data_IF_665221289895
#
_entry.id   IF_665221289895
#
_cell.length_a   1.000
_cell.length_b   1.000
_cell.length_c   1.000
_cell.angle_alpha   90.00
_cell.angle_beta   90.00
_cell.angle_gamma   90.00
#
_symmetry.space_group_name_H-M   'P 1'
#
loop_
_entity.id
_entity.type
_entity.pdbx_description
1 polymer ?
#
# COMPACT_ATOMS: atom_id res chain seq x y z
N UNK A 1 -15.05 4.64 1.73
CA UNK A 1 -14.41 3.93 2.13
C UNK A 1 -13.18 3.80 1.19
N UNK A 2 -11.57 3.89 1.33
CA UNK A 2 -10.92 4.06 0.70
C UNK A 2 -10.23 2.31 0.64
N UNK A 3 -9.72 1.63 -0.84
CA UNK A 3 -9.22 0.81 -0.97
C UNK A 3 -8.30 0.41 -0.15
N UNK A 4 -7.84 0.76 0.35
CA UNK A 4 -6.18 0.72 0.84
C UNK A 4 -6.67 0.15 2.70
N UNK A 5 -7.97 0.82 3.05
CA UNK A 5 -8.26 0.39 4.03
C UNK A 5 -8.62 -1.23 4.42
N UNK A 6 -8.93 -1.84 3.26
CA UNK A 6 -8.96 -3.48 3.07
C UNK A 6 -7.81 -4.24 2.76
N UNK A 7 -6.71 -3.64 1.87
CA UNK A 7 -5.81 -4.15 2.14
C UNK A 7 -4.99 -4.96 3.17
N UNK A 8 -4.20 -5.66 3.31
CA UNK A 8 -3.38 -6.15 4.27
C UNK A 8 -2.34 -5.16 4.55
N UNK A 9 -1.93 -5.09 6.48
CA UNK A 9 -0.29 -4.09 6.65
C UNK A 9 0.88 -5.13 5.62
N UNK A 10 1.16 -6.10 5.60
CA UNK A 10 2.45 -6.40 4.51
C UNK A 10 1.89 -5.54 3.45
N UNK A 11 0.70 -5.79 2.48
CA UNK A 11 0.41 -4.83 1.26
C UNK A 11 0.98 -3.42 0.94
N UNK A 12 0.48 -2.61 2.06
CA UNK A 12 0.83 -1.21 1.93
C UNK A 12 2.12 -1.34 2.47
N UNK A 13 2.86 -1.36 3.40
CA UNK A 13 4.48 -1.46 4.04
C UNK A 13 4.85 -1.78 1.99
N UNK A 14 4.44 -2.62 1.42
CA UNK A 14 5.20 -2.61 0.30
C UNK A 14 4.80 -2.26 -0.73
N UNK A 15 3.52 -1.59 -0.69
CA UNK A 15 3.07 -0.24 -1.69
C UNK A 15 3.50 0.89 -1.40
N UNK A 16 3.63 1.07 0.15
CA UNK A 16 4.73 2.42 0.45
C UNK A 16 5.71 2.55 -0.26
N UNK A 17 6.65 1.27 0.11
CA UNK A 17 8.29 1.10 -0.26
C UNK A 17 8.28 1.47 -1.87
N UNK A 18 7.29 0.96 -2.42
CA UNK A 18 6.85 1.50 -4.39
C UNK A 18 7.11 2.52 -4.27
N UNK A 19 6.22 3.14 -3.99
CA UNK A 19 5.97 4.72 -3.68
C UNK A 19 7.20 5.66 -3.29
N UNK A 20 8.70 4.82 -2.81
CA UNK A 20 9.33 5.43 -2.54
C UNK A 20 9.32 6.51 -0.91
N UNK A 21 8.30 5.96 -0.18
CA UNK A 21 7.85 6.72 1.02
C UNK A 21 8.69 5.67 2.25
N UNK A 22 9.10 6.60 2.95
CA UNK A 22 9.65 6.09 4.29
C UNK A 22 8.74 5.47 5.11
N UNK A 23 8.19 3.71 4.89
CA UNK A 23 7.98 3.09 6.02
C UNK A 23 8.34 2.82 7.48
N UNK A 24 8.26 3.16 8.41
CA UNK A 24 8.62 2.70 9.71
C UNK A 24 8.23 1.53 10.11
N UNK A 25 9.18 0.17 10.45
CA UNK A 25 8.82 -1.14 11.29
C UNK A 25 7.74 -0.94 12.15
N UNK A 26 7.40 0.00 13.02
CA UNK A 26 6.25 -0.25 13.98
C UNK A 26 4.73 0.93 13.42
N UNK A 27 4.99 1.07 12.17
CA UNK A 27 3.91 2.18 11.77
C UNK A 27 2.50 1.38 11.97
N UNK A 28 1.58 1.76 12.49
CA UNK A 28 0.11 1.40 12.06
C UNK A 28 -0.69 1.45 10.83
N UNK A 29 -1.52 0.59 10.41
CA UNK A 29 -2.26 0.92 9.43
C UNK A 29 -2.79 2.06 9.35
N UNK A 30 -3.28 2.71 9.48
CA UNK A 30 -3.83 4.33 9.61
C UNK A 30 -2.82 5.31 9.48
N UNK A 31 -1.77 4.76 9.58
CA UNK A 31 -0.43 5.94 9.79
C UNK A 31 0.33 5.68 8.32
N UNK A 32 0.30 4.29 7.76
CA UNK A 32 0.89 3.81 6.68
C UNK A 32 -0.65 4.36 5.38
N UNK A 33 -1.70 4.03 5.72
CA UNK A 33 -2.57 5.01 4.64
C UNK A 33 -2.57 6.55 4.30
N UNK A 34 -2.14 7.36 5.46
CA UNK A 34 -2.61 8.57 5.70
C UNK A 34 -0.66 8.71 4.99
N UNK A 35 0.42 8.19 5.24
CA UNK A 35 1.60 8.25 4.30
C UNK A 35 1.48 8.55 2.57
N UNK A 36 0.90 7.45 2.57
CA UNK A 36 0.06 7.32 1.27
C UNK A 36 -1.12 8.09 0.21
N UNK A 37 -1.86 8.29 0.92
CA UNK A 37 -2.63 9.22 0.67
C UNK A 37 -2.58 10.52 1.00
N UNK A 38 -1.25 11.59 1.89
CA UNK A 38 -0.72 12.45 1.79
C UNK A 38 0.02 13.36 1.27
N UNK A 39 0.65 12.11 0.01
CA UNK A 39 1.51 12.17 -0.89
C UNK A 39 1.22 13.43 -1.65
N UNK A 40 2.08 14.35 -1.85
CA UNK A 40 1.01 15.39 -3.15
C UNK A 40 1.52 14.78 -4.81
N UNK A 41 2.00 13.66 -4.88
CA UNK A 41 1.44 13.21 -6.15
C UNK A 41 1.19 11.46 -6.11
N UNK A 42 0.21 11.84 -5.34
CA UNK A 42 -0.70 10.19 -4.86
C UNK A 42 -1.77 10.57 -5.79
N UNK A 43 -1.84 9.51 -6.81
CA UNK A 43 -2.38 9.13 -7.72
C UNK A 43 -3.45 7.68 -7.42
N UNK A 44 -4.68 7.80 -7.49
CA UNK A 44 -5.42 6.88 -6.50
C UNK A 44 -5.46 5.77 -7.63
N UNK A 45 -5.64 5.63 -8.93
CA UNK A 45 -5.71 4.96 -10.15
C UNK A 45 -4.43 4.32 -9.96
N UNK A 46 -3.26 4.87 -10.04
CA UNK A 46 -2.13 3.90 -10.05
C UNK A 46 -1.44 3.12 -8.74
N UNK A 47 -2.43 3.96 -7.48
CA UNK A 47 -2.16 3.59 -5.97
C UNK A 47 -2.67 1.75 -6.03
N UNK A 48 -4.03 2.08 -6.68
CA UNK A 48 -4.93 1.02 -7.17
C UNK A 48 -3.86 -0.52 -7.71
N UNK A 49 -4.01 0.06 -8.57
CA UNK A 49 -3.14 -1.05 -9.59
C UNK A 49 -2.17 -1.15 -8.91
N UNK A 50 -1.14 -0.61 -8.15
CA UNK A 50 -0.10 -1.33 -7.45
C UNK A 50 -0.27 -2.06 -6.61
N UNK A 51 -1.39 -1.67 -5.55
CA UNK A 51 -1.79 -2.57 -4.37
C UNK A 51 -2.65 -4.05 -5.00
N UNK A 52 -3.18 -3.43 -6.52
CA UNK A 52 -3.74 -4.78 -6.87
C UNK A 52 -2.71 -6.17 -7.27
N UNK A 53 -1.54 -5.76 -8.09
CA UNK A 53 -0.36 -6.35 -8.19
C UNK A 53 0.13 -6.87 -7.38
N UNK A 54 0.61 -5.84 -6.11
CA UNK A 54 1.32 -6.91 -4.54
C UNK A 54 0.48 -8.02 -4.38
N UNK A 55 -0.79 -7.46 -4.33
CA UNK A 55 -2.35 -8.65 -3.83
C UNK A 55 -1.86 -10.00 -4.79
N UNK A 56 -2.05 -9.77 -5.98
CA UNK A 56 -2.03 -11.05 -6.89
C UNK A 56 -0.80 -11.37 -6.78
N UNK A 57 0.96 -10.43 -6.90
CA UNK A 57 1.81 -11.22 -6.70
C UNK A 57 1.87 -12.19 -5.55
N UNK A 58 1.28 -12.16 -3.97
CA UNK A 58 1.26 -12.57 -2.97
C UNK A 58 0.62 -14.19 -3.24
N UNK A 59 -0.77 -13.90 -3.92
CA UNK A 59 -1.49 -15.05 -4.64
C UNK A 59 -0.94 -15.64 -5.34
N UNK A 60 -0.39 -15.65 -6.14
CA UNK A 60 0.87 -16.27 -7.20
C UNK A 60 1.84 -17.07 -5.77
N UNK A 61 2.61 -16.51 -5.60
CA UNK A 61 3.29 -17.11 -4.51
C UNK A 61 3.16 -18.54 -3.64
N UNK A 62 1.72 -17.97 -3.07
CA UNK A 62 1.28 -18.85 -2.18
C UNK A 62 0.00 -19.96 -2.61
N UNK A 63 0.32 -19.84 -4.35
CA UNK A 63 -0.05 -21.37 -4.99
C UNK A 63 0.97 -22.37 -5.30
#
# INVERSE_FOLDING_TARGET
MSFLSRARKVDLITLAEELGLAVEPNAKVSDLLRLITNNKNYDEDFTKDCLEAITNDRKEEEQ
#
